data_IF_465893071934
#
_entry.id   IF_465893071934
#
_cell.length_a   1.000
_cell.length_b   1.000
_cell.length_c   1.000
_cell.angle_alpha   90.00
_cell.angle_beta   90.00
_cell.angle_gamma   90.00
#
_symmetry.space_group_name_H-M   'P 1'
#
loop_
_entity.id
_entity.type
_entity.pdbx_description
1 polymer ?
#
# COMPACT_ATOMS: atom_id res chain seq x y z
N UNK A 1 -17.29 8.29 14.31
CA UNK A 1 -18.08 9.23 13.06
C UNK A 1 -16.50 8.39 12.61
N UNK A 2 -16.84 7.78 11.14
CA UNK A 2 -15.80 7.70 10.34
C UNK A 2 -14.61 8.87 9.41
N UNK A 3 -13.38 9.22 10.09
CA UNK A 3 -12.48 9.96 9.42
C UNK A 3 -12.29 9.99 8.45
N UNK A 4 -11.70 10.79 8.00
CA UNK A 4 -10.91 11.31 5.97
C UNK A 4 -9.98 9.93 5.91
N UNK A 5 -9.07 9.92 7.21
CA UNK A 5 -7.60 8.72 7.16
C UNK A 5 -8.44 7.34 6.91
N UNK A 6 -9.26 6.96 7.85
CA UNK A 6 -10.45 6.11 7.73
C UNK A 6 -10.86 5.59 6.17
N UNK A 7 -11.32 6.72 5.92
CA UNK A 7 -12.06 6.70 4.37
C UNK A 7 -10.96 6.24 3.18
N UNK A 8 -9.44 7.19 3.55
CA UNK A 8 -8.57 6.89 2.18
C UNK A 8 -8.14 6.30 2.03
N UNK A 9 -7.86 5.20 3.47
CA UNK A 9 -7.21 3.88 3.63
C UNK A 9 -7.93 2.60 3.01
N UNK A 10 -9.15 2.87 3.24
CA UNK A 10 -10.19 1.80 2.88
C UNK A 10 -10.77 1.73 1.44
N UNK A 11 -10.71 3.11 0.40
CA UNK A 11 -11.46 3.97 -0.26
C UNK A 11 -12.41 4.14 -0.43
N UNK A 12 -13.52 4.87 0.61
CA UNK A 12 -14.31 5.40 0.40
C UNK A 12 -13.96 7.00 0.59
N UNK A 13 -13.06 7.42 -0.09
CA UNK A 13 -13.01 8.93 -0.48
C UNK A 13 -12.39 9.28 -1.73
N UNK A 14 -11.62 9.62 -2.12
CA UNK A 14 -11.51 10.71 -3.61
C UNK A 14 -10.84 9.50 -4.39
N UNK A 15 -10.38 8.27 -4.08
CA UNK A 15 -10.18 7.27 -4.75
C UNK A 15 -10.97 5.98 -4.96
N UNK A 16 -11.06 5.35 -5.84
CA UNK A 16 -11.37 4.10 -6.19
C UNK A 16 -10.97 2.83 -4.74
N UNK A 17 -11.71 2.19 -3.84
CA UNK A 17 -11.62 1.02 -3.10
C UNK A 17 -10.45 0.38 -3.41
N UNK A 18 -9.08 0.07 -2.87
CA UNK A 18 -7.92 -0.99 -2.94
C UNK A 18 -8.96 -2.74 -3.40
N UNK A 19 -9.82 -2.66 -3.04
CA UNK A 19 -10.76 -4.12 -3.24
C UNK A 19 -10.90 -4.14 -4.25
N UNK A 20 -11.80 -2.88 -5.20
CA UNK A 20 -12.08 -2.60 -6.05
C UNK A 20 -10.97 -2.48 -7.26
N UNK A 21 -10.28 -1.96 -6.91
CA UNK A 21 -8.82 -1.80 -7.74
C UNK A 21 -8.53 -2.76 -8.33
N UNK A 22 -8.58 -3.96 -7.08
CA UNK A 22 -7.98 -5.43 -7.26
C UNK A 22 -8.68 -6.29 -7.90
N UNK A 23 -10.31 -6.32 -7.95
CA UNK A 23 -10.87 -7.42 -8.30
C UNK A 23 -10.73 -7.96 -9.36
N UNK A 24 -10.90 -8.76 -9.60
CA UNK A 24 -11.30 -9.92 -10.71
C UNK A 24 -9.55 -9.74 -11.63
N UNK A 25 -8.53 -9.47 -10.86
CA UNK A 25 -7.41 -9.19 -11.44
C UNK A 25 -6.63 -10.79 -11.57
N UNK A 26 -6.10 -11.26 -12.27
CA UNK A 26 -5.35 -12.63 -12.89
C UNK A 26 -4.20 -12.54 -11.96
N UNK A 27 -3.26 -13.49 -11.75
CA UNK A 27 -1.91 -13.59 -11.72
C UNK A 27 -1.28 -13.49 -12.66
N UNK A 28 -1.66 -13.84 -14.18
CA UNK A 28 -0.98 -13.70 -15.24
C UNK A 28 -0.58 -12.46 -15.78
N UNK A 29 -2.27 -10.89 -15.38
CA UNK A 29 -2.16 -10.51 -15.92
C UNK A 29 -0.82 -9.07 -14.87
N UNK A 30 -1.27 -9.16 -13.59
CA UNK A 30 -0.79 -9.25 -12.34
C UNK A 30 0.91 -8.81 -12.73
N UNK A 31 1.23 -10.14 -13.21
CA UNK A 31 2.61 -10.68 -13.07
C UNK A 31 3.33 -10.11 -14.97
N UNK A 32 2.46 -9.62 -15.88
CA UNK A 32 2.91 -8.88 -17.14
C UNK A 32 3.92 -8.02 -17.36
N UNK A 33 4.42 -8.07 -17.86
CA UNK A 33 5.33 -6.93 -18.46
C UNK A 33 5.16 -5.73 -19.41
N UNK A 34 4.75 -4.44 -19.13
CA UNK A 34 4.63 -3.62 -20.20
C UNK A 34 5.65 -2.72 -20.48
N UNK A 35 5.77 -2.93 -22.36
CA UNK A 35 6.69 -1.85 -22.49
C UNK A 35 6.65 -0.51 -22.02
N UNK A 36 7.77 0.10 -21.36
CA UNK A 36 7.97 1.26 -20.92
C UNK A 36 7.57 1.18 -19.06
N UNK A 37 6.61 0.81 -18.79
CA UNK A 37 6.81 0.44 -17.39
C UNK A 37 7.62 -0.22 -16.77
N UNK A 38 8.01 0.45 -15.25
CA UNK A 38 9.33 0.11 -15.04
C UNK A 38 9.35 -1.15 -13.65
N UNK A 39 8.07 -1.67 -13.40
CA UNK A 39 6.86 -2.37 -12.82
C UNK A 39 6.14 -2.78 -13.28
N UNK A 40 5.73 -4.28 -13.14
CA UNK A 40 4.53 -5.07 -13.13
C UNK A 40 3.19 -4.66 -11.89
N UNK A 41 2.08 -4.78 -12.04
CA UNK A 41 1.10 -5.22 -11.19
C UNK A 41 1.60 -5.69 -9.76
N UNK A 42 1.96 -7.04 -10.08
CA UNK A 42 2.53 -7.50 -8.71
C UNK A 42 3.51 -6.68 -7.94
N UNK A 43 4.56 -6.11 -8.51
CA UNK A 43 5.58 -5.43 -8.18
C UNK A 43 4.96 -4.22 -7.44
N UNK A 44 3.89 -3.73 -7.73
CA UNK A 44 3.29 -2.57 -7.36
C UNK A 44 2.51 -2.84 -6.00
N UNK A 45 1.74 -3.79 -6.44
CA UNK A 45 1.35 -4.18 -5.30
C UNK A 45 1.77 -4.90 -4.09
N UNK A 46 3.24 -5.66 -4.11
CA UNK A 46 4.18 -5.88 -3.31
C UNK A 46 4.71 -4.87 -2.35
N UNK A 47 4.87 -3.53 -3.47
CA UNK A 47 5.94 -2.53 -2.65
C UNK A 47 4.84 -1.79 -1.98
N UNK A 48 3.87 -1.58 -1.97
CA UNK A 48 2.84 -1.01 -1.03
C UNK A 48 2.55 -1.57 0.33
N UNK A 49 2.20 -3.39 -0.03
CA UNK A 49 2.59 -4.62 1.41
C UNK A 49 3.40 -3.96 2.41
N UNK A 50 4.17 -4.40 1.40
CA UNK A 50 6.16 -3.78 2.05
C UNK A 50 6.13 -3.00 3.02
N UNK A 51 5.46 -1.18 2.93
CA UNK A 51 5.58 -0.05 3.30
C UNK A 51 4.35 -0.01 4.26
N UNK A 52 3.63 -0.67 3.65
CA UNK A 52 2.10 -0.71 5.04
C UNK A 52 2.90 -2.09 6.17
N UNK A 53 3.19 -3.43 5.54
CA UNK A 53 3.71 -3.60 7.07
C UNK A 53 5.11 -2.87 7.72
N UNK A 54 6.04 -2.27 7.10
CA UNK A 54 6.58 -1.57 8.29
C UNK A 54 6.32 -0.38 8.54
N UNK A 55 5.12 0.39 7.85
CA UNK A 55 4.45 1.46 9.10
C UNK A 55 3.57 1.20 10.00
N UNK A 56 3.30 -0.25 9.77
CA UNK A 56 2.40 -1.07 10.92
C UNK A 56 3.18 -1.30 12.01
N UNK A 57 4.14 -1.70 11.56
CA UNK A 57 5.70 -2.27 12.88
C UNK A 57 5.87 -0.94 13.48
N UNK A 58 5.83 0.11 12.80
CA UNK A 58 6.46 0.95 13.32
C UNK A 58 5.53 1.89 14.77
N UNK A 59 4.28 1.57 13.89
CA UNK A 59 2.82 2.27 14.70
C UNK A 59 2.86 0.99 16.01
N UNK A 60 3.22 -0.52 15.88
CA UNK A 60 2.96 -0.99 17.13
C UNK A 60 4.70 -1.33 18.26
N UNK A 61 5.79 -0.29 17.75
CA UNK A 61 6.64 -0.07 18.60
C UNK A 61 7.68 -0.54 18.09
N UNK A 62 8.06 -2.02 17.15
CA UNK A 62 9.03 -2.73 16.08
C UNK A 62 9.44 -1.78 15.58
N UNK A 63 10.61 -0.95 15.70
CA UNK A 63 11.58 -0.40 14.74
C UNK A 63 12.33 -1.28 13.76
N UNK A 64 11.49 -2.04 12.83
CA UNK A 64 11.66 -1.92 11.54
C UNK A 64 12.71 -1.44 10.79
N UNK A 65 14.20 -1.67 10.61
CA UNK A 65 14.72 -0.82 9.66
C UNK A 65 14.47 -0.29 8.19
N UNK A 66 14.57 1.15 8.06
CA UNK A 66 14.51 1.53 6.30
C UNK A 66 15.38 1.07 5.61
N UNK A 67 14.77 0.29 4.32
CA UNK A 67 15.85 0.01 3.80
C UNK A 67 16.97 0.47 3.05
N UNK A 68 17.83 0.15 3.15
CA UNK A 68 19.04 0.65 2.56
C UNK A 68 19.44 1.58 1.02
N UNK A 69 18.88 0.43 0.40
CA UNK A 69 18.35 1.20 -1.31
C UNK A 69 17.08 0.68 -1.50
N UNK A 70 16.55 1.45 -2.32
CA UNK A 70 15.37 1.62 -2.71
C UNK A 70 14.81 0.55 -3.44
N UNK A 71 15.65 -0.35 -4.47
CA UNK A 71 15.25 -1.91 -4.82
C UNK A 71 14.55 -2.52 -3.75
N UNK A 72 15.32 -2.37 -2.49
CA UNK A 72 14.70 -3.46 -1.55
C UNK A 72 13.24 -3.03 -0.97
N UNK A 73 12.80 -2.18 -1.22
CA UNK A 73 11.26 -2.27 -1.01
C UNK A 73 10.61 -2.87 -2.10
N UNK A 74 11.27 -3.37 -2.86
CA UNK A 74 10.38 -4.00 -4.31
C UNK A 74 10.69 -5.66 -3.98
N UNK A 75 10.17 -6.84 -4.66
CA UNK A 75 9.89 -8.21 -4.62
C UNK A 75 11.55 -8.71 -5.14
N UNK A 76 12.64 -9.47 -4.31
CA UNK A 76 13.55 -10.22 -4.95
C UNK A 76 13.03 -11.17 -5.61
N UNK A 77 14.35 -12.02 -5.69
CA UNK A 77 14.16 -13.55 -6.50
C UNK A 77 13.69 -14.77 -5.43
N UNK A 78 13.70 -14.57 -4.13
CA UNK A 78 13.50 -14.72 -3.05
C UNK A 78 11.79 -14.63 -2.31
N UNK A 79 11.25 -13.40 -2.90
CA UNK A 79 9.99 -12.79 -2.15
C UNK A 79 8.96 -13.18 -2.82
N UNK A 80 8.86 -14.63 -3.63
CA UNK A 80 7.52 -15.06 -4.28
C UNK A 80 6.67 -15.32 -3.28
N UNK A 81 5.93 -14.84 -2.81
CA UNK A 81 4.69 -14.75 -2.69
C UNK A 81 3.17 -14.83 -4.12
N UNK A 82 2.14 -15.77 -3.56
CA UNK A 82 0.99 -16.00 -4.81
C UNK A 82 0.34 -15.21 -4.72
N UNK A 83 -0.13 -14.45 -5.81
CA UNK A 83 -0.72 -13.28 -6.33
C UNK A 83 -2.05 -13.18 -5.11
N UNK A 84 -2.77 -14.33 -4.72
CA UNK A 84 -4.04 -14.57 -4.26
C UNK A 84 -3.21 -14.12 -3.10
N UNK A 85 -2.33 -14.75 -2.42
CA UNK A 85 -2.17 -14.30 -0.92
C UNK A 85 -1.44 -13.08 -0.44
N UNK A 86 -0.88 -12.13 -1.60
CA UNK A 86 -0.46 -10.58 -1.87
C UNK A 86 -1.58 -10.07 -1.68
N UNK A 87 -2.60 -10.34 -2.37
CA UNK A 87 -3.99 -9.41 -2.63
C UNK A 87 -4.60 -9.56 -1.35
N UNK A 88 -4.77 -10.87 -0.63
CA UNK A 88 -5.15 -10.91 0.62
C UNK A 88 -4.87 -10.38 1.88
N UNK A 89 -3.32 -10.43 1.70
CA UNK A 89 -1.97 -9.70 2.57
C UNK A 89 -2.72 -8.58 2.74
N UNK A 90 -2.53 -8.03 1.64
CA UNK A 90 -2.98 -6.14 1.58
C UNK A 90 -4.18 -5.97 2.38
N UNK A 91 -4.73 -6.28 2.02
CA UNK A 91 -6.48 -6.07 2.25
C UNK A 91 -6.61 -6.18 3.59
N UNK A 92 -5.81 -7.22 4.25
CA UNK A 92 -6.71 -7.78 5.87
C UNK A 92 -5.49 -6.48 6.55
N UNK A 93 -4.40 -6.23 6.03
CA UNK A 93 -3.56 -5.15 6.72
C UNK A 93 -3.80 -4.08 6.48
N UNK A 94 -4.81 -3.57 5.59
CA UNK A 94 -5.33 -2.54 5.26
C UNK A 94 -6.37 -2.00 6.35
N UNK A 95 -6.99 -2.94 6.42
CA UNK A 95 -7.99 -2.97 7.61
C UNK A 95 -7.48 -2.72 9.23
N UNK A 96 -6.24 -3.41 9.23
CA UNK A 96 -5.51 -2.75 10.64
C UNK A 96 -5.47 -1.41 10.67
N UNK A 97 -4.56 -1.13 9.52
CA UNK A 97 -4.40 0.15 9.51
C UNK A 97 -5.50 0.74 9.80
N UNK A 98 -6.63 0.62 8.72
CA UNK A 98 -8.14 1.56 9.24
C UNK A 98 -8.59 1.33 10.74
N UNK A 99 -8.38 0.48 11.44
CA UNK A 99 -9.12 0.49 12.45
C UNK A 99 -7.89 1.14 13.82
N UNK A 100 -6.89 1.32 13.67
CA UNK A 100 -5.52 2.44 13.83
C UNK A 100 -6.15 3.40 13.78
N UNK A 101 -6.68 4.05 12.36
CA UNK A 101 -7.07 5.36 12.25
C UNK A 101 -8.19 5.82 12.61
N UNK A 102 -9.02 5.01 13.65
CA UNK A 102 -10.16 4.96 14.27
C UNK A 102 -9.95 5.24 15.77
N UNK A 103 -8.99 5.55 15.99
CA UNK A 103 -8.61 5.37 17.56
C UNK A 103 -7.79 6.69 17.82
N UNK A 104 -8.46 7.71 18.00
CA UNK A 104 -8.16 9.05 17.90
C UNK A 104 -6.56 9.30 19.43
N UNK A 105 -6.68 8.12 20.21
CA UNK A 105 -5.64 8.62 21.46
C UNK A 105 -4.23 7.74 20.48
N UNK A 106 -4.67 6.58 19.58
CA UNK A 106 -3.81 5.70 19.24
C UNK A 106 -3.08 7.06 18.06
N UNK A 107 -3.77 7.83 16.98
CA UNK A 107 -3.25 8.55 16.34
C UNK A 107 -2.31 10.05 16.81
N UNK A 108 -2.64 10.52 18.08
CA UNK A 108 -1.81 10.98 18.92
C UNK A 108 -0.74 10.77 19.33
N UNK A 109 -0.26 9.38 19.27
CA UNK A 109 0.75 8.80 19.89
C UNK A 109 1.94 9.51 19.35
N UNK A 110 3.02 9.32 19.95
CA UNK A 110 4.32 9.60 18.99
C UNK A 110 5.17 8.20 18.65
N UNK A 111 5.65 8.16 17.32
CA UNK A 111 6.59 7.00 17.56
C UNK A 111 8.18 7.37 16.59
N UNK A 112 8.69 6.22 16.98
CA UNK A 112 9.93 6.00 16.17
C UNK A 112 9.90 5.48 15.06
N UNK A 113 10.39 6.27 13.88
CA UNK A 113 10.57 5.46 12.55
C UNK A 113 12.03 6.04 12.13
N UNK A 114 12.63 4.67 11.79
CA UNK A 114 13.66 4.39 11.33
C UNK A 114 14.34 5.27 10.03
N UNK A 115 15.48 5.77 9.93
CA UNK A 115 15.58 6.50 8.79
C UNK A 115 17.06 5.98 8.06
N UNK A 116 17.43 5.80 6.71
CA UNK A 116 18.01 5.65 6.06
C UNK A 116 19.77 5.68 7.28
N UNK A 117 20.35 5.05 6.29
CA UNK A 117 21.57 5.34 7.44
C UNK A 117 22.48 5.79 7.41
N UNK A 118 22.94 6.35 8.24
CA UNK A 118 23.07 7.70 8.88
C UNK A 118 22.45 8.49 8.72
N UNK A 119 21.21 8.84 8.78
CA UNK A 119 20.49 10.15 8.92
C UNK A 119 19.52 9.45 10.80
N UNK A 120 19.19 10.70 11.53
CA UNK A 120 18.81 10.25 12.40
C UNK A 120 17.41 9.99 12.54
N UNK A 121 16.75 9.25 13.45
CA UNK A 121 15.59 8.40 13.45
C UNK A 121 14.77 9.64 13.94
N UNK A 122 13.40 9.35 12.84
CA UNK A 122 12.53 10.31 12.89
C UNK A 122 11.71 10.07 13.84
N UNK A 123 11.13 11.34 14.80
CA UNK A 123 9.61 11.07 15.55
C UNK A 123 8.89 11.57 14.94
N UNK A 124 7.51 11.28 14.78
CA UNK A 124 6.35 11.12 14.13
C UNK A 124 5.48 10.89 14.78
N UNK A 125 3.68 11.07 15.00
CA UNK A 125 2.95 10.80 15.47
C UNK A 125 2.30 9.55 14.19
N UNK A 126 1.42 8.57 14.76
CA UNK A 126 0.36 7.43 14.12
C UNK A 126 -0.25 7.91 13.37
N UNK A 127 -0.55 9.36 13.32
CA UNK A 127 -1.39 10.15 12.18
C UNK A 127 -0.53 10.34 11.03
N UNK A 128 0.63 11.69 11.11
CA UNK A 128 1.64 11.71 10.25
C UNK A 128 1.71 10.61 9.84
N UNK A 129 2.34 9.21 10.31
CA UNK A 129 2.56 8.05 9.37
C UNK A 129 1.24 7.61 8.55
N UNK A 130 0.46 7.76 9.13
CA UNK A 130 -0.91 6.82 8.04
C UNK A 130 -0.88 7.95 7.37
N UNK A 131 -1.29 9.16 7.54
CA UNK A 131 -1.57 10.00 6.04
C UNK A 131 -0.39 10.24 5.08
N UNK A 132 1.13 9.64 5.57
CA UNK A 132 1.93 9.60 4.70
C UNK A 132 1.93 8.33 4.14
N UNK A 133 1.74 6.99 4.42
CA UNK A 133 1.15 5.83 3.62
C UNK A 133 -0.12 6.08 3.22
N UNK A 134 -0.90 6.51 3.27
CA UNK A 134 -2.43 6.87 2.69
C UNK A 134 -1.77 7.95 0.98
N UNK A 135 -0.92 8.65 1.38
CA UNK A 135 -0.53 9.79 0.12
C UNK A 135 0.03 8.07 -0.71
N UNK A 136 1.26 7.68 -0.02
CA UNK A 136 2.09 6.48 -0.56
C UNK A 136 1.50 5.45 -1.31
N UNK A 137 0.12 5.07 -0.62
CA UNK A 137 -0.37 3.91 -1.38
C UNK A 137 -1.52 4.51 -2.55
N UNK A 138 -2.24 5.63 -2.68
CA UNK A 138 -2.83 5.95 -3.54
C UNK A 138 -2.03 6.75 -4.95
N UNK A 139 -0.68 7.10 -4.75
CA UNK A 139 0.28 7.09 -5.95
C UNK A 139 0.44 5.51 -6.41
N UNK A 140 1.21 4.49 -5.83
CA UNK A 140 1.15 3.28 -6.47
C UNK A 140 -0.63 2.67 -7.12
N UNK A 141 -1.83 3.04 -6.55
CA UNK A 141 -2.79 2.60 -6.96
C UNK A 141 -3.05 3.25 -8.43
N UNK A 142 -3.26 4.51 -8.43
CA UNK A 142 -2.88 5.49 -9.81
C UNK A 142 -2.46 4.78 -10.56
N UNK A 143 -1.07 4.04 -10.30
CA UNK A 143 0.31 3.26 -11.11
C UNK A 143 -0.62 2.13 -11.67
N UNK A 144 -1.38 1.27 -10.73
CA UNK A 144 -2.30 -0.30 -11.00
C UNK A 144 -2.89 0.05 -12.10
N UNK A 145 -3.69 1.27 -11.49
CA UNK A 145 -4.85 1.27 -12.42
C UNK A 145 -4.81 1.67 -14.11
N UNK A 146 -4.15 2.54 -14.54
CA UNK A 146 -2.73 2.47 -15.67
C UNK A 146 -2.63 1.69 -15.84
N UNK A 147 -1.61 0.44 -15.67
CA UNK A 147 -1.27 -0.99 -15.90
C UNK A 147 -2.36 -1.78 -16.49
N UNK A 148 -3.33 -1.29 -15.52
CA UNK A 148 -5.01 -2.05 -15.55
C UNK A 148 -5.18 -2.17 -17.19
N UNK A 149 -5.15 -0.81 -17.41
CA UNK A 149 -6.18 -0.19 -18.45
C UNK A 149 -5.10 -0.76 -19.88
N UNK A 150 -4.02 -0.23 -19.51
CA UNK A 150 -2.65 -0.55 -20.92
C UNK A 150 -2.65 -2.58 -20.73
N UNK A 151 -3.50 -3.50 -19.83
CA UNK A 151 -3.47 -4.72 -20.35
C UNK A 151 -4.14 -4.71 -20.61
N UNK A 152 -5.64 -3.98 -21.16
CA UNK A 152 -7.06 -4.55 -21.02
C UNK A 152 -8.05 -4.73 -20.11
N UNK A 153 -7.74 -4.94 -18.86
CA UNK A 153 -7.79 -5.13 -17.65
C UNK A 153 -8.52 -4.51 -16.83
N UNK A 154 -9.42 -3.25 -17.23
CA UNK A 154 -9.91 -2.57 -16.48
C UNK A 154 -10.92 -1.86 -17.56
N UNK A 155 -12.50 -2.04 -16.80
CA UNK A 155 -12.75 -1.53 -15.51
C UNK A 155 -12.42 -3.31 -14.96
N UNK A 156 -12.93 -3.31 -13.67
CA UNK A 156 -12.84 -4.25 -13.09
C UNK A 156 -14.57 -5.53 -13.33
N UNK A 157 -14.47 -6.80 -13.17
CA UNK A 157 -15.41 -7.35 -13.31
C UNK A 157 -17.41 -6.81 -12.51
N UNK A 158 -17.15 -6.62 -11.43
CA UNK A 158 -17.71 -5.01 -10.32
C UNK A 158 -18.19 -3.99 -11.19
N UNK A 159 -17.76 -3.68 -12.24
CA UNK A 159 -17.97 -2.50 -12.69
C UNK A 159 -17.91 -1.01 -12.16
N UNK A 160 -18.38 -0.01 -12.44
CA UNK A 160 -18.18 1.50 -12.01
C UNK A 160 -16.61 2.13 -11.95
N UNK A 161 -16.55 3.14 -11.75
CA UNK A 161 -15.57 4.00 -11.78
C UNK A 161 -14.52 3.82 -13.49
N UNK A 162 -15.57 4.31 -13.99
CA UNK A 162 -14.99 4.34 -15.50
C UNK A 162 -14.29 5.50 -15.64
N UNK A 163 -12.66 5.88 -15.21
CA UNK A 163 -12.17 6.82 -15.38
C UNK A 163 -11.20 6.88 -16.05
#
# INVERSE_FOLDING_TARGET
MVNELERALIGDSAAAPPAHILDGLESEVAHRAIEGAPHTIYQELWHIAFWQQVTMDWVNGIETPFPVHASAGFPQENDREPWDQLCQRFLRDNQQAAAVARDQRKLDQSIRCPSRPGSPVRIMSVREQLESLVAHNAYHFGRIVLLRQLCRAWPPPSGGFSW
#
